data_IF_049543534685
#
_entry.id   IF_049543534685
#
_cell.length_a   1.000
_cell.length_b   1.000
_cell.length_c   1.000
_cell.angle_alpha   90.00
_cell.angle_beta   90.00
_cell.angle_gamma   90.00
#
_symmetry.space_group_name_H-M   'P 1'
#
loop_
_entity.id
_entity.type
_entity.pdbx_description
1 polymer ?
#
# COMPACT_ATOMS: atom_id res chain seq x y z
N UNK A 1 13.11 -2.72 -6.82
CA UNK A 1 13.49 -1.60 -5.64
C UNK A 1 12.19 -1.49 -4.70
N UNK A 2 12.82 -1.08 -3.80
CA UNK A 2 12.26 -1.05 -2.45
C UNK A 2 10.97 0.72 -2.77
N UNK A 3 10.15 0.06 -1.88
CA UNK A 3 9.03 1.35 -1.86
C UNK A 3 9.27 1.12 -0.49
N UNK A 4 9.04 2.54 -0.27
CA UNK A 4 8.65 3.71 1.13
C UNK A 4 7.49 3.56 0.97
N UNK A 5 7.37 3.20 2.55
CA UNK A 5 5.56 3.40 3.20
C UNK A 5 4.61 1.85 2.91
N UNK A 6 3.72 1.45 3.79
CA UNK A 6 3.50 0.60 3.43
C UNK A 6 2.26 0.40 4.73
N UNK A 7 2.11 -0.81 5.37
CA UNK A 7 0.46 -0.70 5.85
C UNK A 7 1.54 -0.56 7.56
N UNK A 8 0.00 0.74 8.13
CA UNK A 8 1.15 0.95 9.11
C UNK A 8 0.98 -0.23 10.50
N UNK A 9 1.61 -0.13 11.34
CA UNK A 9 2.17 -0.48 12.54
C UNK A 9 2.69 -0.13 13.45
N UNK A 10 2.54 -0.38 14.69
CA UNK A 10 2.78 -0.34 16.41
C UNK A 10 4.09 -0.75 16.02
N UNK A 11 4.94 -0.27 17.66
CA UNK A 11 6.02 -0.74 17.92
C UNK A 11 6.40 -2.42 17.80
N UNK A 12 5.15 -3.30 17.90
CA UNK A 12 5.13 -5.00 17.91
C UNK A 12 4.65 -4.72 16.92
N UNK A 13 5.00 -4.41 15.72
CA UNK A 13 4.81 -4.92 14.46
C UNK A 13 3.23 -5.94 14.35
N UNK A 14 2.31 -5.03 14.91
CA UNK A 14 0.50 -5.00 14.80
C UNK A 14 0.06 -3.85 14.24
N UNK A 15 -0.91 -4.47 12.88
CA UNK A 15 -1.50 -3.85 12.40
C UNK A 15 -2.76 -3.10 13.17
N UNK A 16 -3.61 -2.33 12.58
CA UNK A 16 -5.05 -1.72 13.27
C UNK A 16 -5.69 -2.69 13.25
N UNK A 17 -5.74 -3.63 12.45
CA UNK A 17 -6.70 -5.18 12.81
C UNK A 17 -6.03 -6.24 13.87
N UNK A 18 -6.58 -6.56 15.24
CA UNK A 18 -5.79 -7.25 15.86
C UNK A 18 -5.57 -8.50 16.01
N UNK A 19 -4.12 -9.03 15.50
CA UNK A 19 -3.98 -9.94 15.23
C UNK A 19 -3.03 -10.43 13.95
N UNK A 20 -3.33 -9.74 13.39
CA UNK A 20 -2.68 -9.07 11.83
C UNK A 20 -0.99 -8.16 12.31
N UNK A 21 0.11 -8.55 11.59
CA UNK A 21 0.94 -8.32 11.87
C UNK A 21 1.69 -8.39 10.53
N UNK A 22 2.85 -6.57 10.46
CA UNK A 22 3.27 -6.32 8.82
C UNK A 22 4.68 -6.60 9.21
N UNK A 23 5.80 -7.32 8.52
CA UNK A 23 6.67 -7.24 8.92
C UNK A 23 7.58 -7.12 7.67
N UNK A 24 8.90 -6.45 7.62
CA UNK A 24 9.76 -5.86 6.50
C UNK A 24 9.21 -4.74 5.29
N UNK A 25 9.22 -5.12 4.49
CA UNK A 25 8.99 -3.58 3.23
C UNK A 25 7.56 -3.98 3.19
N UNK A 26 6.66 -4.70 3.43
CA UNK A 26 5.14 -4.13 3.94
C UNK A 26 4.96 -3.66 4.88
N UNK A 27 5.09 -3.31 5.51
CA UNK A 27 4.73 -2.22 6.70
C UNK A 27 5.83 -0.80 6.12
N UNK A 28 5.16 0.02 7.01
CA UNK A 28 5.28 1.43 6.70
C UNK A 28 6.79 2.16 6.90
N UNK A 29 7.44 0.96 7.51
CA UNK A 29 8.75 0.91 8.50
C UNK A 29 9.72 2.08 8.78
N UNK A 30 10.76 1.65 9.47
CA UNK A 30 11.40 3.15 9.97
C UNK A 30 12.30 4.13 9.33
N UNK A 31 12.24 3.77 8.13
CA UNK A 31 13.48 4.25 6.98
C UNK A 31 12.93 5.97 6.79
N UNK A 32 11.77 6.31 7.30
CA UNK A 32 11.46 7.73 6.78
C UNK A 32 10.94 7.77 5.35
N UNK A 33 11.31 9.00 4.86
CA UNK A 33 10.73 9.44 3.56
C UNK A 33 11.88 8.95 2.67
N UNK A 34 13.49 8.43 2.72
CA UNK A 34 14.07 7.50 2.19
C UNK A 34 14.49 6.68 2.59
N UNK A 35 14.69 5.56 2.62
CA UNK A 35 15.96 4.50 2.80
C UNK A 35 17.30 4.89 2.10
N UNK A 36 17.98 4.34 3.26
CA UNK A 36 19.42 4.36 3.27
C UNK A 36 20.05 3.03 2.83
N UNK A 37 21.17 3.13 1.98
CA UNK A 37 21.61 1.72 1.10
C UNK A 37 21.47 0.76 2.05
N UNK A 38 21.08 -0.59 1.54
CA UNK A 38 21.40 -2.18 2.47
C UNK A 38 20.70 -2.08 3.49
N UNK A 39 19.98 -0.79 4.18
CA UNK A 39 19.22 -1.09 5.41
C UNK A 39 18.11 -1.57 4.99
N UNK A 40 17.52 -1.84 4.35
CA UNK A 40 16.12 -2.68 3.83
C UNK A 40 16.00 -4.26 4.54
N UNK A 41 17.04 -4.91 4.32
CA UNK A 41 17.09 -6.37 4.35
C UNK A 41 17.40 -6.30 5.94
N UNK A 42 18.23 -5.47 6.27
CA UNK A 42 18.43 -5.38 7.65
C UNK A 42 17.13 -5.21 8.83
N UNK A 43 16.13 -4.07 8.17
CA UNK A 43 14.86 -4.18 8.49
C UNK A 43 14.46 -5.07 9.10
N UNK A 44 14.10 -5.52 7.88
CA UNK A 44 13.14 -7.58 8.07
C UNK A 44 14.00 -8.07 8.87
N UNK A 45 15.30 -8.57 8.57
CA UNK A 45 16.06 -9.63 9.70
C UNK A 45 15.53 -8.84 11.22
N UNK A 46 15.55 -7.56 11.24
CA UNK A 46 14.99 -6.97 13.17
C UNK A 46 13.85 -7.40 13.20
N UNK A 47 13.40 -6.91 12.25
CA UNK A 47 12.08 -7.18 12.62
C UNK A 47 11.77 -8.70 12.91
N UNK A 48 12.40 -9.75 11.94
CA UNK A 48 11.66 -11.01 11.99
C UNK A 48 12.52 -11.80 13.35
N UNK A 49 13.90 -11.15 13.45
CA UNK A 49 14.27 -11.72 14.86
C UNK A 49 14.70 -11.29 15.83
N UNK A 50 14.67 -9.74 16.31
CA UNK A 50 14.45 -9.41 17.84
C UNK A 50 12.99 -8.76 17.77
N UNK A 51 12.13 -8.81 16.74
CA UNK A 51 10.66 -8.27 17.09
C UNK A 51 10.13 -9.12 17.40
N UNK A 52 9.20 -9.71 16.17
CA UNK A 52 7.99 -10.68 15.98
C UNK A 52 8.28 -11.45 17.05
N UNK A 53 9.49 -12.64 17.68
CA UNK A 53 9.27 -13.81 19.06
C UNK A 53 8.62 -13.00 20.09
N UNK A 54 9.02 -11.74 20.72
CA UNK A 54 8.60 -11.15 21.59
C UNK A 54 6.88 -10.84 21.05
N UNK A 55 6.29 -10.46 20.31
CA UNK A 55 5.18 -9.77 19.50
C UNK A 55 4.86 -11.13 19.65
N UNK A 56 4.63 -12.37 19.49
CA UNK A 56 3.84 -13.35 19.04
C UNK A 56 3.98 -13.80 20.29
N UNK A 57 4.80 -14.07 21.34
CA UNK A 57 4.77 -13.96 22.69
C UNK A 57 3.81 -13.30 23.49
N UNK A 58 4.27 -12.05 23.30
CA UNK A 58 3.03 -11.26 23.91
C UNK A 58 1.74 -11.84 23.47
N UNK A 59 1.28 -11.62 22.23
CA UNK A 59 0.09 -11.59 22.27
C UNK A 59 -0.56 -13.36 22.12
N UNK A 60 0.17 -14.10 22.23
CA UNK A 60 -0.54 -15.71 22.51
C UNK A 60 -0.18 -15.98 24.25
N UNK A 61 0.34 -15.15 25.02
CA UNK A 61 0.67 -15.13 26.43
C UNK A 61 -1.03 -15.58 27.12
N UNK A 62 -2.03 -14.78 26.93
CA UNK A 62 -2.90 -15.33 27.50
C UNK A 62 -3.91 -15.84 26.64
N UNK A 63 -3.66 -16.85 25.90
CA UNK A 63 -4.13 -17.81 24.62
C UNK A 63 -3.76 -19.09 25.08
N UNK A 64 -2.76 -19.17 25.76
CA UNK A 64 -2.22 -20.88 25.47
C UNK A 64 -3.40 -21.50 25.90
N UNK A 65 -3.84 -21.71 27.18
CA UNK A 65 -5.00 -22.30 27.90
C UNK A 65 -6.20 -22.25 27.38
N UNK A 66 -6.32 -21.45 26.49
CA UNK A 66 -7.54 -20.73 25.78
C UNK A 66 -7.91 -22.21 24.57
N UNK A 67 -9.07 -23.19 24.60
CA UNK A 67 -9.52 -23.96 23.20
C UNK A 67 -9.29 -23.63 22.20
N UNK A 68 -9.01 -23.95 21.06
CA UNK A 68 -8.76 -23.89 19.33
C UNK A 68 -10.01 -23.64 19.33
N UNK A 69 -10.55 -22.55 18.44
CA UNK A 69 -11.86 -22.03 17.41
C UNK A 69 -11.87 -23.33 16.89
N UNK A 70 -13.50 -23.81 16.72
CA UNK A 70 -13.73 -24.60 15.08
C UNK A 70 -13.93 -23.61 13.77
N UNK A 71 -13.77 -24.11 12.98
CA UNK A 71 -13.89 -23.45 11.62
C UNK A 71 -14.75 -23.63 11.25
N UNK A 72 -16.12 -24.39 12.40
CA UNK A 72 -17.57 -24.98 12.04
C UNK A 72 -18.36 -23.12 12.73
N UNK A 73 -17.95 -22.18 12.35
CA UNK A 73 -19.10 -21.38 12.93
C UNK A 73 -19.08 -20.27 11.82
N UNK A 74 -20.15 -19.60 11.78
CA UNK A 74 -21.20 -18.50 10.96
C UNK A 74 -20.03 -17.49 10.12
N UNK A 75 -19.29 -17.13 11.27
CA UNK A 75 -17.60 -16.18 10.41
C UNK A 75 -17.03 -16.96 9.49
N UNK A 76 -16.66 -18.26 9.68
CA UNK A 76 -15.78 -18.78 8.40
C UNK A 76 -16.63 -19.35 7.34
N UNK A 77 -17.43 -19.54 7.45
CA UNK A 77 -18.90 -19.41 6.25
C UNK A 77 -19.43 -18.55 5.53
N UNK A 78 -19.24 -17.58 6.01
CA UNK A 78 -19.41 -15.98 5.54
C UNK A 78 -18.08 -15.66 5.00
N UNK A 79 -16.86 -15.97 5.41
CA UNK A 79 -15.74 -15.74 4.63
C UNK A 79 -15.55 -16.52 3.51
N UNK A 80 -15.53 -17.82 3.63
CA UNK A 80 -15.76 -18.50 2.43
C UNK A 80 -16.45 -18.01 1.50
N UNK A 81 -17.56 -17.98 1.72
CA UNK A 81 -18.86 -17.04 0.92
C UNK A 81 -18.34 -15.92 -0.01
N UNK A 82 -17.59 -15.54 0.97
CA UNK A 82 -17.71 -14.00 0.26
C UNK A 82 -15.96 -13.93 -0.98
N UNK A 83 -15.26 -15.39 -0.68
CA UNK A 83 -14.00 -15.53 -1.40
C UNK A 83 -14.76 -16.14 -2.62
N UNK A 84 -15.88 -17.14 -2.49
CA UNK A 84 -16.37 -17.65 -3.52
C UNK A 84 -17.41 -16.48 -4.50
N UNK A 85 -18.04 -15.84 -4.01
CA UNK A 85 -18.39 -14.72 -4.64
C UNK A 85 -17.57 -13.72 -5.64
N UNK A 86 -16.73 -13.54 -5.04
CA UNK A 86 -15.45 -12.69 -5.87
C UNK A 86 -14.65 -13.63 -6.90
N UNK A 87 -14.77 -14.76 -6.50
CA UNK A 87 -14.13 -15.73 -7.85
C UNK A 87 -14.70 -16.13 -8.72
N UNK A 88 -16.52 -15.88 -8.12
CA UNK A 88 -17.64 -15.93 -9.45
C UNK A 88 -17.56 -14.51 -10.34
N UNK A 89 -17.68 -13.30 -9.71
CA UNK A 89 -17.95 -12.45 -10.22
C UNK A 89 -16.72 -12.29 -11.17
N UNK A 90 -15.52 -13.08 -11.01
CA UNK A 90 -14.32 -12.32 -11.73
C UNK A 90 -14.62 -13.16 -13.21
N UNK A 91 -14.91 -14.55 -12.99
CA UNK A 91 -14.59 -15.68 -13.80
C UNK A 91 -16.84 -14.94 -14.86
N UNK A 92 -17.20 -15.05 -14.21
CA UNK A 92 -18.33 -14.59 -15.43
C UNK A 92 -18.42 -12.88 -15.60
N UNK A 93 -17.70 -12.19 -15.40
CA UNK A 93 -17.41 -10.88 -16.25
C UNK A 93 -17.85 -11.29 -17.47
N UNK A 94 -16.87 -11.64 -18.49
CA UNK A 94 -16.88 -12.21 -19.53
C UNK A 94 -16.79 -11.18 -20.54
N UNK A 95 -15.95 -10.24 -20.12
CA UNK A 95 -15.21 -9.11 -21.21
C UNK A 95 -14.58 -9.49 -22.29
N UNK A 96 -13.77 -8.40 -22.65
CA UNK A 96 -12.92 -8.23 -23.98
C UNK A 96 -11.45 -8.45 -23.74
N UNK A 97 -11.15 -7.94 -22.61
CA UNK A 97 -9.61 -7.35 -21.35
C UNK A 97 -9.34 -8.82 -21.31
N UNK A 98 -7.91 -9.02 -20.95
CA UNK A 98 -6.97 -9.55 -20.46
C UNK A 98 -6.81 -8.86 -19.28
N UNK A 99 -6.27 -10.24 -18.48
CA UNK A 99 -5.80 -9.19 -17.51
C UNK A 99 -4.64 -8.80 -17.44
N UNK A 100 -3.13 -9.26 -18.42
CA UNK A 100 -2.48 -8.34 -18.42
C UNK A 100 -2.66 -6.77 -18.93
N UNK A 101 -3.69 -7.05 -20.23
CA UNK A 101 -4.15 -5.88 -20.48
C UNK A 101 -4.56 -4.48 -19.96
N UNK A 102 -4.85 -4.64 -19.09
CA UNK A 102 -5.84 -3.94 -17.89
C UNK A 102 -4.38 -3.54 -17.25
N UNK A 103 -3.29 -4.71 -16.58
CA UNK A 103 -2.24 -4.51 -15.64
C UNK A 103 -1.03 -3.61 -16.81
N UNK A 104 -1.17 -3.62 -17.81
CA UNK A 104 0.10 -3.10 -18.93
C UNK A 104 -0.57 -1.63 -18.76
N UNK A 105 -2.03 -1.45 -18.55
CA UNK A 105 -2.74 0.38 -18.93
C UNK A 105 -2.19 0.68 -17.38
N UNK A 106 -2.46 0.27 -16.41
CA UNK A 106 -2.18 0.67 -14.96
C UNK A 106 -0.89 0.72 -15.04
N UNK A 107 0.13 0.01 -15.58
CA UNK A 107 1.68 0.26 -14.98
C UNK A 107 2.05 1.33 -16.13
N UNK A 108 1.49 1.55 -17.45
CA UNK A 108 1.93 3.01 -18.05
C UNK A 108 0.94 4.06 -17.43
N UNK A 109 0.26 4.21 -16.56
CA UNK A 109 -0.43 5.37 -16.01
C UNK A 109 0.42 5.95 -14.75
N UNK A 110 0.16 4.57 -13.89
CA UNK A 110 1.71 5.09 -12.64
C UNK A 110 2.85 5.62 -13.17
N UNK A 111 4.02 4.65 -14.32
CA UNK A 111 5.27 5.10 -14.76
C UNK A 111 4.58 6.34 -15.53
N UNK A 112 3.99 7.41 -15.49
CA UNK A 112 3.72 8.63 -16.93
C UNK A 112 3.09 9.91 -15.41
N UNK A 113 2.51 9.12 -14.74
CA UNK A 113 1.97 10.36 -13.97
C UNK A 113 2.27 10.02 -12.59
N UNK A 114 2.60 9.07 -12.20
CA UNK A 114 3.47 8.78 -10.45
C UNK A 114 4.27 8.37 -10.43
N UNK A 115 5.22 8.54 -11.31
CA UNK A 115 6.48 7.89 -11.31
C UNK A 115 7.52 9.03 -10.73
N UNK A 116 8.53 8.76 -10.69
CA UNK A 116 10.21 9.65 -10.17
C UNK A 116 9.74 11.18 -10.01
N UNK A 117 9.40 11.58 -11.17
CA UNK A 117 8.83 13.31 -11.20
C UNK A 117 7.37 13.28 -11.19
N UNK A 118 6.53 13.90 -10.28
CA UNK A 118 5.34 14.04 -10.28
C UNK A 118 4.69 16.04 -10.15
N UNK A 119 3.38 15.84 -10.98
CA UNK A 119 3.04 17.22 -10.61
C UNK A 119 1.44 16.95 -10.53
N UNK A 120 0.89 18.25 -9.57
CA UNK A 120 -0.61 18.09 -9.69
C UNK A 120 -1.29 17.89 -10.66
N UNK A 121 -1.17 18.30 -11.68
CA UNK A 121 -2.29 18.11 -13.17
C UNK A 121 -2.16 16.27 -13.30
N UNK A 122 -0.39 16.08 -13.39
CA UNK A 122 -0.41 14.42 -14.15
C UNK A 122 -1.06 13.67 -12.62
N UNK A 123 -0.88 13.86 -11.56
CA UNK A 123 -1.77 12.91 -10.62
C UNK A 123 -3.42 13.11 -10.58
N UNK A 124 -3.51 14.00 -10.75
CA UNK A 124 -5.50 14.53 -11.10
C UNK A 124 -5.69 13.36 -12.42
N UNK A 125 -4.90 13.62 -13.51
CA UNK A 125 -4.99 12.41 -14.87
C UNK A 125 -5.19 11.37 -14.26
N UNK A 126 -4.00 10.32 -13.38
CA UNK A 126 -3.86 9.43 -12.76
C UNK A 126 -5.35 8.94 -12.23
N UNK A 127 -5.58 9.73 -11.09
CA UNK A 127 -6.28 9.51 -10.38
C UNK A 127 -8.06 9.06 -11.19
N UNK A 128 -7.93 9.85 -12.40
CA UNK A 128 -9.64 10.00 -13.09
C UNK A 128 -8.79 8.73 -14.02
N UNK A 129 -8.05 8.39 -14.66
CA UNK A 129 -7.48 7.07 -15.50
C UNK A 129 -7.63 6.41 -14.69
N UNK A 130 -7.23 6.00 -13.45
CA UNK A 130 -7.31 5.24 -12.73
C UNK A 130 -9.23 4.12 -12.08
N UNK A 131 -9.15 5.08 -11.93
CA UNK A 131 -11.03 5.38 -12.11
C UNK A 131 -11.84 4.42 -13.09
N UNK A 132 -11.30 5.03 -14.69
CA UNK A 132 -11.71 4.29 -15.73
C UNK A 132 -10.92 3.00 -15.79
N UNK A 133 -9.40 2.61 -15.14
CA UNK A 133 -9.19 1.11 -15.32
C UNK A 133 -9.98 0.60 -14.44
N UNK A 134 -10.00 0.71 -13.34
CA UNK A 134 -11.01 0.21 -12.26
C UNK A 134 -12.52 -0.30 -12.62
N UNK A 135 -13.07 0.68 -13.58
CA UNK A 135 -14.63 0.11 -14.31
C UNK A 135 -14.18 -0.89 -15.29
N UNK A 136 -13.10 -0.83 -16.17
CA UNK A 136 -12.85 -2.18 -17.35
C UNK A 136 -12.63 -3.09 -16.61
N UNK A 137 -11.76 -3.12 -15.52
CA UNK A 137 -11.63 -4.36 -14.91
C UNK A 137 -12.85 -4.93 -14.03
N UNK A 138 -13.61 -4.34 -13.47
CA UNK A 138 -15.05 -4.67 -13.37
C UNK A 138 -16.35 -4.67 -14.68
N UNK A 139 -15.87 -4.49 -15.58
CA UNK A 139 -17.16 -4.54 -16.59
C UNK A 139 -16.58 -5.22 -17.82
N UNK A 140 -14.95 -5.21 -17.88
CA UNK A 140 -15.10 -5.39 -19.32
C UNK A 140 -13.68 -6.76 -19.22
N UNK A 141 -13.17 -6.94 -18.11
CA UNK A 141 -12.41 -7.99 -17.81
C UNK A 141 -12.60 -9.71 -18.35
N UNK A 142 -11.67 -10.17 -19.04
CA UNK A 142 -12.07 -11.96 -18.78
C UNK A 142 -10.77 -12.29 -18.59
N UNK A 143 -11.43 -13.35 -17.94
CA UNK A 143 -10.22 -14.46 -17.17
C UNK A 143 -10.59 -15.75 -17.81
N UNK A 144 -10.11 -16.63 -18.30
CA UNK A 144 -10.14 -17.80 -18.77
C UNK A 144 -10.25 -19.00 -17.68
N UNK A 145 -10.61 -20.15 -18.23
CA UNK A 145 -11.10 -21.30 -17.23
C UNK A 145 -12.09 -21.20 -15.71
N UNK A 146 -11.90 -22.40 -15.09
CA UNK A 146 -12.63 -22.34 -14.20
C UNK A 146 -12.00 -21.91 -12.49
N UNK A 147 -12.72 -21.88 -11.65
CA UNK A 147 -12.05 -22.54 -10.00
C UNK A 147 -11.35 -23.61 -9.28
N UNK A 148 -12.23 -24.54 -10.53
CA UNK A 148 -11.93 -26.03 -9.80
C UNK A 148 -10.30 -26.51 -9.87
N UNK A 149 -9.84 -25.83 -10.10
CA UNK A 149 -8.32 -26.19 -9.91
C UNK A 149 -7.18 -24.82 -9.79
N UNK A 150 -5.95 -24.51 -10.07
CA UNK A 150 -5.40 -23.80 -10.24
C UNK A 150 -5.28 -22.98 -11.64
N UNK A 151 -6.08 -21.83 -11.52
CA UNK A 151 -5.94 -20.72 -12.41
C UNK A 151 -5.31 -19.68 -12.05
N UNK A 152 -4.27 -19.39 -12.96
CA UNK A 152 -2.92 -18.55 -12.95
C UNK A 152 -3.74 -17.37 -13.30
N UNK A 153 -4.32 -16.93 -14.09
CA UNK A 153 -5.21 -15.81 -15.13
C UNK A 153 -6.42 -15.08 -13.74
N UNK A 154 -6.98 -16.68 -13.22
CA UNK A 154 -7.73 -15.43 -12.07
C UNK A 154 -6.59 -15.18 -10.38
N UNK A 155 -5.72 -16.07 -10.00
CA UNK A 155 -4.67 -15.06 -9.37
C UNK A 155 -4.54 -13.96 -9.80
N UNK A 156 -3.57 -13.95 -10.77
CA UNK A 156 -3.76 -12.41 -11.43
C UNK A 156 -4.56 -11.28 -11.59
N UNK A 157 -5.80 -11.95 -11.36
CA UNK A 157 -7.33 -10.60 -11.18
C UNK A 157 -7.37 -10.52 -10.28
N UNK A 158 -7.12 -11.05 -9.25
CA UNK A 158 -7.14 -10.80 -7.61
C UNK A 158 -5.95 -9.71 -7.61
N UNK A 159 -4.45 -10.15 -7.91
CA UNK A 159 -3.58 -9.31 -7.44
C UNK A 159 -3.85 -7.92 -8.22
N UNK A 160 -3.98 -7.43 -9.66
CA UNK A 160 -4.65 -6.83 -10.14
C UNK A 160 -5.76 -5.38 -9.63
N UNK A 161 -6.55 -6.13 -9.33
CA UNK A 161 -7.45 -5.50 -8.13
C UNK A 161 -6.63 -4.53 -6.92
N UNK A 162 -6.05 -5.12 -6.50
CA UNK A 162 -5.15 -4.87 -5.21
C UNK A 162 -4.04 -4.00 -6.14
N UNK A 163 -3.61 -4.21 -6.65
CA UNK A 163 -2.67 -2.78 -7.79
C UNK A 163 -3.17 -2.05 -8.11
N UNK A 164 -4.51 -2.02 -8.59
CA UNK A 164 -5.71 -0.82 -8.95
C UNK A 164 -5.60 -0.31 -7.86
N UNK A 165 -6.06 -0.82 -6.45
CA UNK A 165 -6.47 -0.17 -4.78
C UNK A 165 -5.06 0.43 -4.59
N UNK A 166 -3.77 0.12 -4.64
CA UNK A 166 -2.64 0.97 -4.30
C UNK A 166 -2.41 1.64 -5.10
N UNK A 167 -2.20 1.42 -6.55
CA UNK A 167 -2.12 3.05 -7.35
C UNK A 167 -2.95 3.99 -7.12
N UNK A 168 -4.14 3.79 -6.85
CA UNK A 168 -5.04 5.07 -6.26
C UNK A 168 -4.32 6.00 -5.18
N UNK A 169 -3.96 4.53 -3.71
CA UNK A 169 -3.97 5.50 -2.58
C UNK A 169 -2.37 6.01 -2.99
N UNK A 170 -1.80 5.57 -3.71
CA UNK A 170 -0.23 6.27 -3.93
C UNK A 170 -0.57 7.85 -4.55
N UNK A 171 -1.26 7.56 -5.58
CA UNK A 171 -1.55 9.08 -6.46
C UNK A 171 -2.18 9.58 -5.73
N UNK A 172 -3.22 9.00 -4.77
CA UNK A 172 -3.82 10.12 -3.71
C UNK A 172 -3.03 10.59 -2.82
N UNK A 173 -1.88 10.22 -2.21
CA UNK A 173 -1.48 10.71 -1.49
C UNK A 173 -0.33 11.35 -1.30
N UNK A 174 0.45 11.29 -2.83
CA UNK A 174 1.22 12.19 -3.47
C UNK A 174 0.76 13.68 -3.77
N UNK A 175 -0.55 13.44 -4.38
CA UNK A 175 -1.74 14.96 -4.53
C UNK A 175 -2.13 15.59 -3.16
N UNK A 176 -1.67 14.97 -2.13
CA UNK A 176 -2.24 15.63 -0.71
C UNK A 176 -1.10 15.95 -0.03
N UNK A 177 0.38 15.29 -0.66
CA UNK A 177 1.35 15.92 0.28
C UNK A 177 2.01 17.05 -0.58
N UNK A 178 1.56 18.44 -0.31
CA UNK A 178 2.57 19.30 -1.09
C UNK A 178 3.79 19.86 -0.65
N UNK A 179 4.89 18.91 -1.05
CA UNK A 179 6.26 19.26 -0.82
C UNK A 179 7.30 18.50 -1.34
N UNK A 180 8.47 18.40 -1.54
CA UNK A 180 9.12 17.55 -1.83
C UNK A 180 10.19 16.70 -1.00
N UNK A 181 10.04 15.42 -0.44
CA UNK A 181 10.70 14.88 0.37
C UNK A 181 10.96 13.42 0.46
N UNK A 182 12.35 13.11 0.42
CA UNK A 182 13.13 11.97 0.25
C UNK A 182 12.43 11.18 -1.41
N UNK A 183 11.74 9.74 -1.11
CA UNK A 183 11.18 9.15 -3.02
C UNK A 183 10.00 10.05 -2.98
N UNK A 184 9.31 11.06 -2.32
CA UNK A 184 8.23 11.89 -2.96
C UNK A 184 8.90 13.42 -3.42
N UNK A 185 8.63 13.18 -4.39
CA UNK A 185 9.02 14.67 -5.78
C UNK A 185 8.15 14.97 -6.09
N UNK A 186 7.01 16.44 -6.13
CA UNK A 186 7.00 17.27 -6.54
C UNK A 186 7.71 18.19 -7.39
N UNK A 187 7.48 18.61 -8.81
CA UNK A 187 8.39 19.29 -9.52
C UNK A 187 7.49 20.89 -9.29
N UNK A 188 6.55 21.33 -8.50
CA UNK A 188 6.10 22.38 -8.22
C UNK A 188 7.05 23.00 -6.46
N UNK A 189 7.63 21.70 -6.20
CA UNK A 189 8.46 21.73 -4.83
C UNK A 189 9.64 21.73 -5.21
N UNK A 190 10.20 22.49 -5.65
CA UNK A 190 11.79 22.73 -5.83
C UNK A 190 12.58 23.89 -4.93
N UNK A 191 13.85 23.58 -5.38
CA UNK A 191 14.50 24.98 -4.81
C UNK A 191 15.16 25.39 -6.28
N UNK A 192 15.38 26.43 -6.19
CA UNK A 192 16.03 27.37 -7.82
C UNK A 192 17.54 26.43 -8.05
N UNK A 193 18.10 25.18 -7.37
CA UNK A 193 18.64 24.20 -7.94
C UNK A 193 18.58 23.11 -8.10
N UNK A 194 17.29 22.65 -8.08
CA UNK A 194 16.53 21.91 -8.72
C UNK A 194 15.74 20.71 -7.54
N UNK A 195 16.66 20.57 -6.23
CA UNK A 195 16.38 19.81 -5.39
C UNK A 195 15.44 20.02 -4.47
N UNK A 196 15.11 18.88 -3.79
CA UNK A 196 13.27 18.89 -3.32
C UNK A 196 13.44 19.77 -2.14
N UNK A 197 12.36 20.58 -2.26
CA UNK A 197 12.44 21.80 -1.15
C UNK A 197 10.40 20.93 0.06
N UNK A 198 11.47 20.68 0.90
CA UNK A 198 10.61 20.14 2.00
C UNK A 198 9.63 21.55 2.69
N UNK A 199 8.73 20.91 3.27
CA UNK A 199 7.44 22.00 4.32
C UNK A 199 7.49 21.70 5.66
N UNK A 200 8.22 21.70 6.34
CA UNK A 200 8.29 20.97 7.75
C UNK A 200 7.68 21.43 8.42
N UNK A 201 7.07 22.97 8.47
CA UNK A 201 6.18 23.24 9.20
C UNK A 201 4.63 22.65 8.96
N UNK A 202 4.50 22.13 7.65
CA UNK A 202 2.89 21.65 7.46
C UNK A 202 3.06 20.26 7.30
N UNK A 203 4.32 19.63 6.73
CA UNK A 203 4.24 17.88 6.88
C UNK A 203 5.71 17.34 7.05
N UNK A 204 5.55 17.84 8.91
CA UNK A 204 6.49 17.15 9.68
C UNK A 204 5.35 16.09 10.44
N UNK A 205 5.00 14.91 9.71
CA UNK A 205 4.19 13.78 10.17
C UNK A 205 4.38 12.36 8.96
N UNK A 206 4.32 11.48 9.83
CA UNK A 206 3.50 10.05 8.55
C UNK A 206 2.04 10.26 8.30
N UNK A 207 1.90 10.26 7.17
CA UNK A 207 0.47 9.81 6.57
C UNK A 207 -0.15 8.83 6.63
N UNK A 208 -1.31 8.27 7.39
CA UNK A 208 -1.52 7.16 7.46
C UNK A 208 -3.44 7.49 7.52
N UNK A 209 -3.22 6.55 6.23
CA UNK A 209 -5.01 6.55 5.61
C UNK A 209 -5.62 5.67 6.16
N UNK A 210 -6.58 5.79 6.73
CA UNK A 210 -7.50 4.79 7.36
C UNK A 210 -9.06 4.77 6.35
N UNK A 211 -8.75 3.52 6.43
CA UNK A 211 -10.03 2.83 5.67
C UNK A 211 -11.35 3.06 6.21
N UNK A 212 -12.52 3.74 5.11
CA UNK A 212 -13.93 4.10 6.03
C UNK A 212 -14.82 2.95 5.86
N UNK A 213 -14.59 1.87 5.39
CA UNK A 213 -15.37 0.61 5.00
C UNK A 213 -16.19 0.86 3.70
N UNK A 214 -15.42 1.41 2.60
CA UNK A 214 -15.81 1.18 1.10
C UNK A 214 -15.28 1.87 0.58
N UNK A 215 -15.06 1.36 -0.62
CA UNK A 215 -13.86 2.11 -1.91
C UNK A 215 -14.31 3.18 -2.13
N UNK A 216 -15.99 3.49 -2.04
CA UNK A 216 -16.48 4.50 -2.62
C UNK A 216 -16.31 6.25 -1.96
N UNK A 217 -16.00 5.38 -0.24
CA UNK A 217 -16.02 6.91 0.65
C UNK A 217 -13.82 7.07 0.41
N UNK A 218 -13.58 8.37 0.59
CA UNK A 218 -12.41 8.87 0.93
C UNK A 218 -11.66 8.71 1.72
N UNK A 219 -10.57 7.55 1.90
CA UNK A 219 -10.02 7.58 3.48
C UNK A 219 -9.43 8.76 4.00
N UNK A 220 -9.55 8.40 5.75
CA UNK A 220 -9.20 9.79 6.10
C UNK A 220 -7.76 9.53 6.65
N UNK A 221 -7.32 10.93 6.47
CA UNK A 221 -5.84 11.31 7.00
C UNK A 221 -6.13 11.27 8.28
N UNK A 222 -5.18 10.42 8.71
CA UNK A 222 -4.67 10.34 10.51
C UNK A 222 -3.18 10.85 10.08
N UNK A 223 -2.50 11.66 10.94
CA UNK A 223 -1.46 12.66 11.24
C UNK A 223 -1.22 12.08 12.22
N UNK A 224 0.52 11.07 12.05
CA UNK A 224 1.34 10.76 13.59
C UNK A 224 2.68 11.98 13.40
N UNK A 225 2.53 12.49 13.97
CA UNK A 225 3.85 13.82 14.72
C UNK A 225 4.90 12.95 14.21
N UNK A 226 6.13 13.14 13.71
CA UNK A 226 7.72 12.98 13.88
C UNK A 226 8.53 13.37 15.05
N UNK A 227 8.59 12.58 15.87
CA UNK A 227 9.65 13.42 17.12
C UNK A 227 10.71 12.41 16.68
N UNK A 228 12.31 13.46 17.15
CA UNK A 228 13.18 12.67 17.36
C UNK A 228 14.19 13.16 18.43
N UNK A 229 14.53 11.89 19.52
CA UNK A 229 15.12 12.47 20.63
C UNK A 229 16.03 12.79 20.31
N UNK A 230 17.39 11.69 19.52
CA UNK A 230 18.52 12.27 19.24
C UNK A 230 19.46 12.68 17.88
N UNK A 231 18.81 13.04 17.04
CA UNK A 231 19.00 13.54 15.89
C UNK A 231 18.08 15.03 15.75
N UNK A 232 18.85 15.75 14.64
CA UNK A 232 18.15 16.97 14.64
C UNK A 232 18.21 16.44 12.13
N UNK A 233 16.49 16.63 12.13
CA UNK A 233 16.49 16.46 10.46
C UNK A 233 17.48 17.56 9.96
N UNK A 234 17.80 17.26 9.21
CA UNK A 234 18.54 17.73 7.75
C UNK A 234 18.55 17.73 6.55
N UNK A 235 18.34 18.69 5.61
CA UNK A 235 18.36 18.67 4.49
C UNK A 235 19.65 17.88 3.60
N UNK A 236 19.56 16.90 2.88
CA UNK A 236 20.27 16.35 2.08
C UNK A 236 20.66 17.18 0.60
N UNK A 237 21.70 17.56 0.21
CA UNK A 237 22.11 18.48 -0.99
C UNK A 237 23.04 17.37 -1.67
N UNK A 238 23.03 17.18 -3.00
CA UNK A 238 23.51 16.06 -3.48
C UNK A 238 24.73 16.76 -4.62
N UNK A 239 24.91 17.95 -4.77
CA UNK A 239 25.27 19.15 -5.58
C UNK A 239 26.80 19.63 -4.67
N UNK A 240 26.88 19.39 -3.66
CA UNK A 240 28.07 19.52 -2.77
C UNK A 240 28.94 19.02 -2.61
#
# INVERSE_FOLDING_TARGET
>A
HYTMGGIWVDYELQTSLKGLFAIGECNFSDHGANRLGASALMQGLADGYFVLPYTIQNYLSDQITVPRFSTDTKEFDEAEAKCIAAQEKLLKTNGKRSVDSIHKELGHVMWEYVGMARNEEGLKIALQRLKEIRKEFETNLYVPGTAEGMNVELDKAFRLNDFITMGELIAYDALNRNESCGGHFREEYQTEEGEAKRDDANYFYVSCWDYQGSDEKAPELIKEPLHYEAIKVQTRNYKS
#
